data_IF_688367289546
#
_entry.id   IF_688367289546
#
_cell.length_a   1.000
_cell.length_b   1.000
_cell.length_c   1.000
_cell.angle_alpha   90.00
_cell.angle_beta   90.00
_cell.angle_gamma   90.00
#
_symmetry.space_group_name_H-M   'P 1'
#
loop_
_entity.id
_entity.type
_entity.pdbx_description
1 polymer ?
#
# COMPACT_ATOMS: atom_id res chain seq x y z
N UNK A 1 12.25 -3.64 -27.31
CA UNK A 1 12.76 -1.91 -26.27
C UNK A 1 11.50 -2.19 -25.60
N UNK A 2 11.49 -3.15 -24.55
CA UNK A 2 10.45 -3.02 -23.00
C UNK A 2 9.89 -1.30 -22.94
N UNK A 3 8.61 -1.23 -22.92
CA UNK A 3 8.11 -0.01 -22.69
C UNK A 3 7.75 -0.29 -20.81
N UNK A 4 9.23 0.17 -20.78
CA UNK A 4 9.31 0.49 -19.12
C UNK A 4 8.01 1.49 -18.27
N UNK A 5 7.10 0.96 -17.84
CA UNK A 5 6.09 1.80 -17.44
C UNK A 5 6.40 3.06 -16.63
N UNK A 6 5.92 4.07 -17.06
CA UNK A 6 6.46 5.51 -16.54
C UNK A 6 5.36 4.74 -14.89
N UNK A 7 6.23 5.29 -13.61
CA UNK A 7 5.73 5.26 -12.38
C UNK A 7 6.39 6.54 -11.57
N UNK A 8 5.47 7.15 -11.42
CA UNK A 8 5.40 8.01 -10.68
C UNK A 8 3.86 8.81 -10.27
N UNK A 9 3.48 9.41 -8.78
CA UNK A 9 2.29 9.62 -8.77
C UNK A 9 2.23 10.86 -9.77
N UNK A 10 0.68 11.19 -9.87
CA UNK A 10 0.07 12.64 -10.37
C UNK A 10 -1.07 12.86 -9.37
N UNK A 11 -0.85 14.47 -9.11
CA UNK A 11 -1.52 15.53 -8.13
C UNK A 11 -2.66 16.25 -8.95
N UNK A 12 -3.96 16.09 -8.23
CA UNK A 12 -4.82 16.32 -8.90
C UNK A 12 -5.45 18.09 -8.01
N UNK A 13 -4.94 18.75 -8.86
CA UNK A 13 -4.84 20.25 -8.20
C UNK A 13 -6.16 20.59 -7.42
N UNK A 14 -7.23 20.16 -7.70
CA UNK A 14 -8.47 20.39 -7.55
C UNK A 14 -8.84 19.79 -6.19
N UNK A 15 -8.60 18.85 -6.03
CA UNK A 15 -8.12 18.20 -4.64
C UNK A 15 -7.07 18.52 -3.88
N UNK A 16 -6.28 18.98 -4.43
CA UNK A 16 -4.99 19.20 -3.47
C UNK A 16 -5.46 20.52 -2.73
N UNK A 17 -5.38 20.54 -1.33
CA UNK A 17 -5.89 21.80 -0.71
C UNK A 17 -4.21 22.25 0.05
N UNK A 18 -3.23 21.99 -0.34
CA UNK A 18 -1.79 21.86 -0.12
C UNK A 18 -1.29 21.40 1.79
N UNK A 19 -2.74 20.38 2.00
CA UNK A 19 -2.73 20.36 3.23
C UNK A 19 -2.90 21.32 4.11
N UNK A 20 -3.71 22.91 3.81
CA UNK A 20 -4.24 23.52 4.67
C UNK A 20 -4.70 23.04 6.13
N UNK A 21 -4.37 23.59 7.06
CA UNK A 21 -4.12 23.47 8.77
C UNK A 21 -2.95 22.15 8.98
N UNK A 22 -2.05 21.98 8.43
CA UNK A 22 -0.84 21.64 8.46
C UNK A 22 0.66 22.53 8.83
N UNK A 23 1.16 22.17 8.77
CA UNK A 23 2.66 23.02 8.99
C UNK A 23 3.57 22.74 7.23
N UNK A 24 3.11 21.28 6.74
CA UNK A 24 3.42 21.14 5.46
C UNK A 24 2.53 19.92 4.92
N UNK A 25 2.52 19.99 3.66
CA UNK A 25 2.23 18.88 3.13
C UNK A 25 2.66 17.69 2.87
N UNK A 26 2.12 16.58 3.72
CA UNK A 26 1.95 15.55 4.38
C UNK A 26 2.27 14.47 3.43
N UNK A 27 2.47 14.86 1.93
CA UNK A 27 3.21 14.09 0.99
C UNK A 27 4.58 14.52 0.93
N UNK A 28 4.78 15.59 1.09
CA UNK A 28 6.27 16.18 0.91
C UNK A 28 6.77 15.50 2.03
N UNK A 29 6.39 15.85 3.48
CA UNK A 29 7.41 15.49 4.83
C UNK A 29 7.58 13.99 4.86
N UNK A 30 6.54 13.19 4.01
CA UNK A 30 6.47 11.16 4.43
C UNK A 30 7.37 11.37 3.07
N UNK A 31 7.60 11.79 2.16
CA UNK A 31 8.86 10.76 1.02
C UNK A 31 9.98 11.64 1.09
N UNK A 32 10.92 10.56 1.45
CA UNK A 32 11.97 10.79 2.09
C UNK A 32 12.85 10.82 0.09
N UNK A 33 12.41 10.53 -0.81
CA UNK A 33 13.04 10.03 -2.42
C UNK A 33 12.81 11.61 -2.70
N UNK A 34 12.44 13.24 -2.15
CA UNK A 34 12.45 14.37 -2.90
C UNK A 34 11.44 14.00 -3.93
N UNK A 35 10.32 13.48 -4.45
CA UNK A 35 9.72 13.33 -5.29
C UNK A 35 8.56 14.62 -5.72
N UNK A 36 8.43 15.15 -4.44
CA UNK A 36 7.35 15.93 -3.97
C UNK A 36 7.94 17.77 -4.14
N UNK A 37 7.67 18.75 -4.06
CA UNK A 37 8.34 20.40 -3.79
C UNK A 37 6.26 20.62 -3.36
N UNK A 38 6.72 22.14 -3.13
CA UNK A 38 5.65 23.07 -3.16
C UNK A 38 5.79 24.20 -4.14
N UNK A 39 4.29 24.28 -4.54
CA UNK A 39 4.63 25.68 -5.70
C UNK A 39 2.66 26.10 -4.99
N UNK A 40 2.73 27.71 -4.86
CA UNK A 40 1.53 28.28 -4.65
C UNK A 40 0.84 27.49 -3.98
N UNK A 41 1.45 27.14 -2.72
CA UNK A 41 1.16 26.55 -1.20
C UNK A 41 0.03 24.85 -1.29
N UNK A 42 0.85 24.49 -2.79
CA UNK A 42 0.05 23.23 -3.03
C UNK A 42 1.32 22.12 -3.44
N UNK A 43 0.95 20.90 -3.03
CA UNK A 43 2.05 19.82 -3.57
C UNK A 43 1.89 19.50 -5.03
N UNK A 44 3.48 19.42 -5.25
CA UNK A 44 3.53 19.25 -6.90
C UNK A 44 4.64 18.40 -7.03
N UNK A 45 4.63 17.62 -7.86
CA UNK A 45 5.71 16.73 -8.86
C UNK A 45 7.23 17.42 -9.14
N UNK A 46 8.20 17.27 -8.74
CA UNK A 46 9.45 17.86 -8.48
C UNK A 46 10.63 16.90 -9.34
N UNK A 47 10.36 16.14 -9.22
CA UNK A 47 11.73 14.66 -9.09
C UNK A 47 10.48 13.41 -9.58
N UNK A 48 10.09 12.99 -10.38
CA UNK A 48 9.11 12.05 -10.57
C UNK A 48 10.17 10.71 -10.98
N UNK A 49 11.62 10.65 -11.44
CA UNK A 49 11.87 9.52 -11.39
C UNK A 49 12.81 9.27 -10.57
N UNK A 50 12.52 9.86 -9.22
CA UNK A 50 13.33 10.04 -7.68
C UNK A 50 11.88 8.61 -6.97
N UNK A 51 10.57 8.59 -7.64
CA UNK A 51 9.57 7.79 -7.05
C UNK A 51 10.16 6.25 -7.60
N UNK A 52 10.14 5.68 -6.19
CA UNK A 52 10.41 3.90 -6.07
C UNK A 52 9.09 3.64 -6.77
N UNK A 53 9.52 2.45 -7.65
CA UNK A 53 8.83 1.55 -8.36
C UNK A 53 7.55 0.51 -7.53
N UNK A 54 6.51 1.14 -7.91
CA UNK A 54 5.46 -0.01 -7.15
C UNK A 54 4.98 0.95 -5.37
N UNK A 55 5.83 1.98 -5.06
CA UNK A 55 5.59 2.62 -3.73
C UNK A 55 4.50 3.20 -4.11
N UNK A 56 3.64 2.73 -3.00
CA UNK A 56 2.30 3.94 -3.30
C UNK A 56 2.12 4.41 -2.05
N UNK A 57 3.08 4.58 -0.62
CA UNK A 57 2.43 4.57 0.51
C UNK A 57 2.26 6.25 0.60
N UNK A 58 2.41 7.32 0.12
CA UNK A 58 2.22 8.79 -0.38
C UNK A 58 0.46 8.94 -0.81
N UNK A 59 0.18 8.02 -1.22
CA UNK A 59 -1.19 7.80 -1.36
C UNK A 59 -2.56 7.52 -0.30
N UNK A 60 -2.31 7.19 0.21
CA UNK A 60 -2.94 6.86 1.55
C UNK A 60 -2.77 7.70 2.40
N UNK A 61 -1.53 8.90 2.44
CA UNK A 61 -1.23 9.85 3.69
C UNK A 61 -1.95 11.06 3.23
N UNK A 62 -2.07 11.00 1.89
CA UNK A 62 -3.32 12.38 1.50
C UNK A 62 -4.44 12.15 2.11
N UNK A 63 -5.13 13.08 2.77
CA UNK A 63 -6.29 13.18 3.50
C UNK A 63 -7.13 13.59 2.26
N UNK A 64 -6.81 14.38 1.45
CA UNK A 64 -7.56 14.57 0.40
C UNK A 64 -7.51 13.94 -0.84
N UNK A 65 -6.96 12.42 -0.41
CA UNK A 65 -7.33 11.79 -1.39
C UNK A 65 -6.79 12.51 -3.00
N UNK A 66 -5.68 13.48 -2.74
CA UNK A 66 -5.24 14.11 -4.23
C UNK A 66 -4.32 13.94 -5.25
N UNK A 67 -3.83 12.19 -5.03
CA UNK A 67 -2.20 11.85 -5.03
C UNK A 67 -3.01 10.02 -5.68
N UNK A 68 -2.47 10.15 -7.14
CA UNK A 68 -2.82 8.52 -7.73
C UNK A 68 -1.79 8.27 -8.37
N UNK A 69 -1.89 7.03 -8.49
CA UNK A 69 -0.62 5.97 -9.22
C UNK A 69 -1.45 5.78 -10.40
N UNK A 70 -0.02 5.28 -11.46
CA UNK A 70 -0.69 4.42 -12.61
C UNK A 70 -1.49 3.11 -12.14
N UNK A 71 -2.08 2.69 -12.82
CA UNK A 71 -2.78 0.88 -12.98
C UNK A 71 -1.43 0.24 -12.84
N UNK A 72 -1.35 -0.64 -11.94
CA UNK A 72 -0.15 -1.59 -11.99
C UNK A 72 -1.31 -2.72 -12.80
N UNK A 73 -0.57 -3.03 -14.16
CA UNK A 73 -0.90 -3.70 -14.79
C UNK A 73 -0.91 -5.14 -14.27
N UNK A 74 -1.44 -5.57 -13.16
CA UNK A 74 -1.79 -7.03 -12.39
C UNK A 74 -2.78 -7.50 -13.76
N UNK A 75 -2.26 -8.50 -14.52
CA UNK A 75 -2.84 -9.26 -15.29
C UNK A 75 -3.11 -10.36 -14.13
N UNK A 76 -4.56 -10.47 -13.89
CA UNK A 76 -4.85 -10.60 -12.28
C UNK A 76 -6.53 -10.17 -12.13
N UNK A 77 -7.53 -10.00 -13.02
CA UNK A 77 -8.71 -9.97 -12.71
C UNK A 77 -9.13 -10.66 -10.90
N UNK A 78 -9.90 -9.87 -10.18
CA UNK A 78 -10.31 -10.42 -9.10
C UNK A 78 -11.27 -11.38 -9.43
N UNK A 79 -11.03 -12.79 -8.36
CA UNK A 79 -11.50 -14.49 -8.19
C UNK A 79 -10.84 -14.91 -7.94
N UNK A 80 -10.23 -15.96 -6.36
CA UNK A 80 -11.26 -15.55 -5.62
C UNK A 80 -11.07 -15.81 -4.22
N UNK A 81 -11.38 -14.74 -3.65
CA UNK A 81 -10.93 -14.44 -2.04
C UNK A 81 -10.96 -16.31 -1.67
N UNK A 82 -9.65 -16.55 -1.54
CA UNK A 82 -8.88 -17.65 -0.15
C UNK A 82 -9.75 -18.33 0.53
N UNK A 83 -11.04 -19.05 0.56
CA UNK A 83 -11.65 -20.23 1.19
C UNK A 83 -10.82 -21.09 1.72
N UNK A 84 -9.52 -21.49 1.01
CA UNK A 84 -8.82 -22.27 1.36
C UNK A 84 -7.43 -21.87 2.38
N UNK A 85 -7.06 -20.90 2.76
CA UNK A 85 -5.90 -20.38 3.24
C UNK A 85 -5.97 -21.08 4.68
N UNK A 86 -7.04 -21.60 5.37
CA UNK A 86 -7.25 -21.90 6.76
C UNK A 86 -7.68 -23.12 6.43
N UNK A 87 -7.19 -24.23 7.41
CA UNK A 87 -7.71 -25.79 7.54
C UNK A 87 -7.81 -25.92 9.09
N UNK A 88 -9.05 -26.18 8.95
CA UNK A 88 -9.86 -26.08 10.34
C UNK A 88 -9.34 -28.07 10.86
N UNK A 89 -8.18 -28.09 11.58
CA UNK A 89 -7.41 -28.88 12.73
C UNK A 89 -8.24 -29.19 13.90
N UNK A 90 -8.01 -30.06 14.41
CA UNK A 90 -8.22 -30.52 15.84
C UNK A 90 -6.68 -30.99 16.45
N UNK A 91 -6.50 -30.44 17.53
CA UNK A 91 -5.31 -30.50 18.20
C UNK A 91 -5.01 -31.63 18.76
N UNK A 92 -3.89 -33.05 18.54
CA UNK A 92 -3.61 -34.15 19.04
C UNK A 92 -3.72 -33.95 20.93
N UNK A 93 -3.06 -33.17 21.14
CA UNK A 93 -2.57 -33.11 22.55
C UNK A 93 -3.86 -32.68 23.37
N UNK A 94 -4.13 -31.50 22.98
CA UNK A 94 -5.43 -31.22 23.99
C UNK A 94 -6.90 -31.04 23.67
N UNK A 95 -6.87 -31.53 22.05
CA UNK A 95 -8.44 -31.70 21.61
C UNK A 95 -8.74 -30.63 21.08
N UNK A 96 -7.84 -28.96 21.59
CA UNK A 96 -8.61 -27.75 20.31
C UNK A 96 -8.68 -27.94 19.22
N UNK A 97 -10.03 -27.42 18.90
CA UNK A 97 -10.00 -27.25 17.34
C UNK A 97 -9.37 -25.87 17.03
N UNK A 98 -8.89 -25.39 15.87
CA UNK A 98 -7.83 -24.19 15.63
C UNK A 98 -8.27 -24.57 14.52
N UNK A 99 -8.13 -22.93 13.49
CA UNK A 99 -7.70 -22.58 12.40
C UNK A 99 -5.93 -22.49 11.71
N UNK A 100 -5.60 -23.22 11.16
CA UNK A 100 -4.29 -22.77 10.69
C UNK A 100 -3.51 -23.01 9.19
N UNK A 101 -2.83 -22.08 8.62
CA UNK A 101 -2.41 -22.71 7.57
C UNK A 101 -0.86 -23.69 7.20
N UNK A 102 -0.46 -23.88 8.57
CA UNK A 102 0.76 -24.63 9.26
C UNK A 102 0.29 -26.00 8.73
N UNK A 103 0.70 -27.04 7.98
CA UNK A 103 1.13 -28.29 8.27
C UNK A 103 0.76 -28.81 9.67
N UNK A 104 0.00 -28.63 10.27
CA UNK A 104 0.40 -28.66 12.04
C UNK A 104 -1.11 -29.43 12.29
N UNK A 105 -0.78 -30.36 13.44
CA UNK A 105 -1.86 -31.01 14.26
C UNK A 105 -1.66 -31.19 15.70
N UNK A 106 -1.08 -29.67 16.13
CA UNK A 106 -0.13 -28.75 17.95
C UNK A 106 -0.71 -27.72 17.68
N UNK A 107 -2.13 -27.63 18.30
CA UNK A 107 -2.14 -25.74 18.41
C UNK A 107 -0.75 -25.20 18.98
N UNK A 108 -1.13 -23.68 18.93
CA UNK A 108 -0.21 -23.02 19.61
C UNK A 108 -0.11 -22.99 20.65
N UNK A 109 -0.65 -23.45 21.36
CA UNK A 109 -0.21 -23.86 23.39
C UNK A 109 0.60 -25.24 23.38
N UNK A 110 0.51 -26.01 22.37
CA UNK A 110 0.56 -27.29 22.26
C UNK A 110 2.33 -28.02 21.45
N UNK A 111 2.52 -26.93 20.71
CA UNK A 111 3.66 -26.57 20.17
C UNK A 111 4.73 -26.32 21.04
N UNK A 112 4.91 -26.48 22.44
CA UNK A 112 6.03 -26.10 23.21
C UNK A 112 7.08 -27.33 23.47
#
# INVERSE_FOLDING_TARGET
MERKAIWYPTIFPDKCDGCAGFDAPKCVEFCPHNVYGILDGKAVVINPHNCVYACVACESICPRKAIAFPKRITMGQREQRDKFLLKKVKCRNCGKIFWTNEETDLCFNCRK
#
